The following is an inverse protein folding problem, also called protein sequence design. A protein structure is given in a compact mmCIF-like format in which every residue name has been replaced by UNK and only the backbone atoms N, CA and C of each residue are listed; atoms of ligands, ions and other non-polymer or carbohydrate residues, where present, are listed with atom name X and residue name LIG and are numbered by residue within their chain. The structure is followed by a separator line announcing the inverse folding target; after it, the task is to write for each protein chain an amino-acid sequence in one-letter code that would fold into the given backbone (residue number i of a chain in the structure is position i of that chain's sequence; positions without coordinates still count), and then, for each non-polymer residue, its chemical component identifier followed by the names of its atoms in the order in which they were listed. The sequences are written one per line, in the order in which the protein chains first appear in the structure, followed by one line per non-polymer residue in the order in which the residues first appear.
data_IF_026679483309
#
_entry.id   IF_026679483309
#
_cell.length_a   1.000
_cell.length_b   1.000
_cell.length_c   1.000
_cell.angle_alpha   90.00
_cell.angle_beta   90.00
_cell.angle_gamma   90.00
#
_symmetry.space_group_name_H-M   'P 1'
#
loop_
_entity.id
_entity.type
_entity.pdbx_description
1 polymer ?
#
# COMPACT_ATOMS: atom_id res chain seq x y z
N UNK A 1 28.89 -3.32 -4.90
CA UNK A 1 29.20 -4.07 -6.22
C UNK A 1 30.58 -4.29 -6.00
N UNK A 2 32.02 -3.59 -6.13
CA UNK A 2 33.53 -3.85 -5.93
C UNK A 2 33.36 -5.58 -5.49
N UNK A 3 32.71 -6.70 -4.90
CA UNK A 3 33.13 -8.20 -5.10
C UNK A 3 32.67 -8.44 -6.21
N UNK A 4 31.49 -8.46 -6.67
CA UNK A 4 30.80 -8.80 -7.82
C UNK A 4 31.26 -8.22 -8.93
N UNK A 5 32.25 -7.08 -9.54
CA UNK A 5 32.78 -6.62 -10.36
C UNK A 5 34.27 -7.27 -10.14
N UNK A 6 34.87 -7.71 -9.23
CA UNK A 6 36.08 -8.47 -8.87
C UNK A 6 35.93 -9.49 -9.31
N UNK A 7 34.73 -10.55 -9.31
CA UNK A 7 34.82 -11.98 -9.82
C UNK A 7 34.45 -12.13 -11.60
N UNK A 8 33.96 -11.22 -11.73
CA UNK A 8 33.51 -10.90 -13.28
C UNK A 8 35.05 -10.46 -14.23
N UNK A 9 36.27 -10.00 -13.47
CA UNK A 9 37.07 -9.62 -14.49
C UNK A 9 38.56 -10.50 -13.60
N UNK A 10 38.40 -11.61 -13.23
CA UNK A 10 39.44 -12.73 -12.04
C UNK A 10 39.38 -13.79 -13.95
N UNK A 11 40.71 -14.14 -13.81
CA UNK A 11 40.90 -14.64 -15.54
C UNK A 11 40.71 -16.31 -15.36
N UNK A 12 39.76 -16.34 -14.25
CA UNK A 12 39.59 -18.08 -13.91
C UNK A 12 37.81 -18.46 -14.07
N UNK A 13 37.28 -19.40 -14.12
CA UNK A 13 35.85 -19.80 -13.73
C UNK A 13 35.10 -20.59 -14.37
N UNK A 14 34.27 -20.35 -14.87
CA UNK A 14 32.84 -21.13 -15.63
C UNK A 14 32.61 -20.00 -16.53
N UNK A 15 32.46 -19.62 -17.99
CA UNK A 15 31.94 -18.66 -18.66
C UNK A 15 30.52 -18.28 -18.22
N UNK A 16 29.50 -19.47 -18.14
CA UNK A 16 28.25 -19.55 -18.35
C UNK A 16 27.77 -18.78 -16.87
N UNK A 17 28.74 -19.35 -15.85
CA UNK A 17 28.11 -18.25 -14.56
C UNK A 17 28.52 -16.93 -14.15
N UNK A 18 29.41 -17.05 -14.98
CA UNK A 18 29.56 -14.92 -15.00
C UNK A 18 28.99 -14.75 -16.00
N UNK A 19 28.37 -15.30 -17.19
CA UNK A 19 27.53 -14.61 -17.94
C UNK A 19 26.44 -14.31 -17.45
N UNK A 20 25.85 -15.26 -16.37
CA UNK A 20 24.33 -15.34 -15.57
C UNK A 20 24.46 -14.22 -14.61
N UNK A 21 25.40 -14.17 -13.82
CA UNK A 21 26.17 -12.73 -13.34
C UNK A 21 25.53 -11.70 -13.87
N UNK A 22 26.19 -11.58 -14.97
CA UNK A 22 26.40 -9.89 -15.53
C UNK A 22 25.29 -9.81 -15.95
N UNK A 23 23.98 -11.08 -16.31
CA UNK A 23 23.13 -10.87 -16.57
C UNK A 23 21.66 -9.93 -15.74
N UNK A 24 22.32 -10.45 -14.32
CA UNK A 24 21.30 -9.84 -13.50
C UNK A 24 21.94 -8.63 -13.04
N UNK A 25 23.41 -8.79 -12.83
CA UNK A 25 24.28 -7.56 -12.16
C UNK A 25 25.10 -6.97 -13.00
N UNK A 26 25.61 -7.39 -14.20
CA UNK A 26 26.45 -6.13 -14.47
C UNK A 26 26.39 -5.16 -15.00
N UNK A 27 25.09 -4.10 -14.97
CA UNK A 27 24.95 -2.86 -15.01
C UNK A 27 23.74 -2.23 -14.09
N UNK A 28 24.21 -1.35 -13.76
CA UNK A 28 22.78 -0.62 -13.18
C UNK A 28 21.29 -1.05 -13.29
N UNK A 29 21.16 -0.99 -14.55
CA UNK A 29 19.63 -0.72 -15.12
C UNK A 29 19.29 -2.70 -14.81
N UNK A 30 20.47 -3.52 -15.14
CA UNK A 30 19.98 -4.90 -14.93
C UNK A 30 19.81 -4.98 -13.20
N UNK A 31 20.93 -4.60 -12.49
CA UNK A 31 20.20 -4.59 -10.86
C UNK A 31 19.36 -4.21 -10.34
N UNK A 32 18.52 -3.04 -10.80
CA UNK A 32 17.44 -2.32 -11.00
C UNK A 32 15.97 -3.49 -11.09
N UNK A 33 16.44 -3.93 -12.50
CA UNK A 33 15.34 -5.32 -12.75
C UNK A 33 15.52 -6.34 -11.71
N UNK A 34 16.72 -6.96 -11.58
CA UNK A 34 16.89 -7.86 -10.53
C UNK A 34 16.38 -8.06 -9.57
N UNK A 35 16.36 -6.38 -8.77
CA UNK A 35 16.34 -6.29 -7.44
C UNK A 35 14.46 -6.17 -7.55
N UNK A 36 13.83 -5.40 -8.72
CA UNK A 36 12.65 -5.63 -8.71
C UNK A 36 12.02 -7.18 -8.69
N UNK A 37 12.33 -8.16 -9.84
CA UNK A 37 12.04 -9.60 -9.76
C UNK A 37 12.14 -10.23 -8.34
N UNK A 38 13.42 -9.71 -7.22
CA UNK A 38 13.14 -10.50 -6.33
C UNK A 38 12.24 -9.84 -5.68
N UNK A 39 11.99 -8.44 -5.63
CA UNK A 39 10.72 -7.64 -4.99
C UNK A 39 9.22 -8.58 -5.44
N UNK A 40 9.07 -8.76 -6.85
CA UNK A 40 7.83 -9.05 -7.16
C UNK A 40 7.82 -10.54 -7.81
N UNK A 41 8.63 -10.63 -8.38
CA UNK A 41 8.76 -12.19 -8.93
C UNK A 41 9.64 -13.07 -8.59
N UNK A 42 10.56 -14.16 -9.33
CA UNK A 42 11.61 -15.08 -8.55
C UNK A 42 11.78 -14.59 -7.88
N UNK A 43 12.47 -14.85 -6.57
CA UNK A 43 13.43 -14.21 -6.16
C UNK A 43 14.80 -15.06 -5.88
N UNK A 44 14.16 -16.96 -6.09
CA UNK A 44 15.43 -17.58 -6.12
C UNK A 44 16.53 -17.82 -6.67
N UNK A 45 16.35 -17.75 -8.51
CA UNK A 45 17.14 -17.83 -9.16
C UNK A 45 18.19 -16.62 -9.00
N UNK A 46 18.21 -15.36 -8.83
CA UNK A 46 19.23 -13.82 -8.91
C UNK A 46 20.18 -14.32 -7.19
N UNK A 47 19.21 -14.80 -6.22
CA UNK A 47 19.72 -15.01 -4.97
C UNK A 47 20.67 -16.02 -4.87
N UNK A 48 20.14 -16.98 -5.56
CA UNK A 48 21.26 -18.15 -5.49
C UNK A 48 22.84 -18.51 -6.51
N UNK A 49 22.37 -17.85 -7.40
CA UNK A 49 23.19 -17.47 -8.75
C UNK A 49 24.48 -16.45 -7.45
N UNK A 50 23.94 -15.43 -7.11
CA UNK A 50 25.18 -14.36 -6.54
C UNK A 50 25.86 -15.14 -5.23
N UNK A 51 24.63 -16.11 -4.37
CA UNK A 51 25.59 -17.03 -3.45
C UNK A 51 26.23 -18.12 -3.33
N UNK A 52 26.29 -18.95 -3.96
CA UNK A 52 27.03 -19.72 -4.78
C UNK A 52 28.20 -19.52 -5.25
N UNK A 53 28.22 -18.31 -6.59
CA UNK A 53 29.06 -17.80 -7.51
C UNK A 53 29.95 -16.83 -6.70
N UNK A 54 29.98 -15.58 -5.68
CA UNK A 54 30.28 -14.86 -5.12
C UNK A 54 30.59 -14.77 -3.79
N UNK A 55 29.73 -14.70 -2.95
CA UNK A 55 29.67 -15.31 -1.42
C UNK A 55 28.09 -15.78 -0.59
N UNK A 56 28.62 -16.39 0.20
CA UNK A 56 27.31 -16.66 0.79
C UNK A 56 26.27 -15.44 1.30
N UNK A 57 27.21 -14.53 2.14
CA UNK A 57 26.90 -13.19 2.51
C UNK A 57 25.62 -13.04 2.05
N UNK A 58 25.49 -12.63 0.57
CA UNK A 58 24.84 -12.12 -0.28
C UNK A 58 23.54 -12.95 0.30
N UNK A 59 23.63 -14.24 0.44
CA UNK A 59 22.49 -14.78 -0.42
C UNK A 59 21.60 -14.45 1.81
N UNK A 60 22.26 -14.18 2.73
CA UNK A 60 21.62 -13.58 3.77
C UNK A 60 21.46 -12.12 3.50
N UNK A 61 21.99 -11.35 3.13
CA UNK A 61 21.87 -9.67 3.04
C UNK A 61 20.66 -9.40 2.08
N UNK A 62 20.39 -10.08 0.98
CA UNK A 62 19.36 -10.49 -0.19
C UNK A 62 17.94 -10.41 0.07
N UNK A 63 18.11 -11.93 1.48
CA UNK A 63 16.82 -12.56 2.06
C UNK A 63 16.37 -11.41 3.32
N UNK A 64 17.13 -10.68 4.03
CA UNK A 64 16.92 -9.38 4.96
C UNK A 64 16.30 -8.37 3.94
N UNK A 65 16.96 -7.81 2.94
CA UNK A 65 15.85 -6.99 2.30
C UNK A 65 14.40 -7.27 1.95
N UNK A 66 14.31 -8.34 1.80
CA UNK A 66 13.12 -9.22 0.94
C UNK A 66 12.20 -8.72 2.25
N UNK A 67 12.63 -9.51 3.27
CA UNK A 67 11.74 -9.62 4.60
C UNK A 67 11.34 -8.28 4.64
N UNK A 68 11.98 -6.90 4.92
CA UNK A 68 11.91 -5.80 5.14
C UNK A 68 11.22 -5.05 4.26
N UNK A 69 11.33 -5.47 2.74
CA UNK A 69 10.14 -5.34 1.83
C UNK A 69 9.02 -5.53 2.13
N UNK A 70 8.97 -6.94 2.33
CA UNK A 70 7.63 -7.58 2.55
C UNK A 70 6.86 -7.05 3.61
N UNK A 71 7.34 -6.85 4.65
CA UNK A 71 7.23 -6.31 5.84
C UNK A 71 6.73 -4.53 5.92
N UNK A 72 7.13 -4.14 5.11
CA UNK A 72 6.94 -3.00 4.37
C UNK A 72 5.18 -2.50 4.02
N UNK A 73 5.44 -3.26 3.11
CA UNK A 73 4.19 -3.34 2.33
C UNK A 73 2.91 -3.62 2.66
N UNK A 74 3.27 -5.02 3.17
CA UNK A 74 2.15 -5.44 4.44
C UNK A 74 1.46 -3.86 5.23
N UNK A 75 2.61 -3.45 5.95
CA UNK A 75 1.79 -2.31 6.85
C UNK A 75 1.43 -1.06 6.39
N UNK A 76 2.03 -0.63 4.94
CA UNK A 76 1.61 0.29 4.38
C UNK A 76 0.22 -0.27 3.78
N UNK A 77 0.18 -1.32 2.89
CA UNK A 77 -1.01 -2.46 2.63
C UNK A 77 -2.29 -1.98 3.39
N UNK A 78 -2.33 -2.59 4.64
CA UNK A 78 -3.18 -2.26 6.09
C UNK A 78 -3.72 -1.16 6.46
N UNK A 79 -2.45 0.23 6.41
CA UNK A 79 -2.71 1.42 6.35
C UNK A 79 -3.61 2.05 5.40
N UNK A 80 -3.29 1.88 4.32
CA UNK A 80 -4.10 2.35 3.11
C UNK A 80 -5.84 1.75 3.45
N UNK A 81 -5.86 1.02 4.15
CA UNK A 81 -6.81 0.14 4.64
C UNK A 81 -7.60 0.29 5.49
N UNK A 82 -7.30 0.44 6.31
CA UNK A 82 -7.36 1.65 7.84
C UNK A 82 -7.97 2.86 7.40
N UNK A 83 -7.26 4.02 6.45
CA UNK A 83 -7.52 5.06 6.02
C UNK A 83 -8.71 5.04 5.12
N UNK A 84 -8.87 4.13 4.26
CA UNK A 84 -10.24 4.22 3.66
C UNK A 84 -10.80 3.67 4.24
N UNK A 85 -11.19 3.16 4.97
CA UNK A 85 -12.53 2.43 5.51
C UNK A 85 -12.68 3.79 6.87
N UNK A 86 -11.71 4.29 7.36
CA UNK A 86 -12.13 5.72 8.58
C UNK A 86 -12.75 6.66 7.65
N UNK A 87 -11.95 6.68 6.29
CA UNK A 87 -12.72 7.60 5.30
C UNK A 87 -14.26 7.52 5.05
N UNK A 88 -14.50 6.58 4.74
CA UNK A 88 -15.76 5.93 4.31
C UNK A 88 -16.59 6.18 5.44
N UNK A 89 -16.43 5.62 6.78
CA UNK A 89 -17.55 5.81 7.65
C UNK A 89 -17.40 7.12 8.49
N UNK A 90 -16.24 7.91 8.19
CA UNK A 90 -16.40 9.38 8.65
C UNK A 90 -17.24 10.17 7.62
N UNK A 91 -17.39 9.92 6.66
CA UNK A 91 -18.46 10.04 5.28
C UNK A 91 -19.38 9.55 5.73
N UNK A 92 -20.14 8.58 5.96
CA UNK A 92 -21.35 8.02 6.46
C UNK A 92 -21.86 8.88 7.48
N UNK A 93 -21.10 9.10 9.10
CA UNK A 93 -21.25 9.37 9.86
C UNK A 93 -22.00 11.30 9.76
N UNK A 94 -20.91 12.09 8.62
CA UNK A 94 -21.09 13.12 8.36
C UNK A 94 -22.68 13.84 7.73
N UNK A 95 -22.78 12.60 6.74
CA UNK A 95 -23.94 12.66 5.95
C UNK A 95 -25.33 12.01 7.05
N UNK A 96 -24.77 11.34 8.37
CA UNK A 96 -25.93 11.27 9.17
C UNK A 96 -26.34 12.64 9.90
N UNK A 97 -25.69 13.12 9.85
CA UNK A 97 -25.39 14.14 10.96
C UNK A 97 -25.90 15.61 10.21
N UNK A 98 -25.99 15.07 9.03
CA UNK A 98 -26.59 16.51 8.51
C UNK A 98 -28.02 15.93 7.90
N UNK A 99 -28.71 14.64 7.71
CA UNK A 99 -29.66 14.33 7.67
C UNK A 99 -30.98 14.61 9.15
N UNK A 100 -29.90 14.72 10.37
CA UNK A 100 -30.51 14.61 11.67
C UNK A 100 -31.13 16.30 11.37
N UNK A 101 -30.01 17.19 11.49
CA UNK A 101 -30.19 18.68 11.30
C UNK A 101 -31.19 19.16 10.32
N UNK A 102 -31.36 18.32 9.37
CA UNK A 102 -32.01 18.81 8.51
C UNK A 102 -33.57 18.43 8.94
N UNK A 103 -33.47 17.43 9.20
CA UNK A 103 -34.92 16.89 10.21
C UNK A 103 -35.55 17.48 11.16
N UNK A 104 -34.38 18.24 12.38
CA UNK A 104 -35.14 19.31 13.06
C UNK A 104 -35.58 20.37 12.53
N UNK A 105 -34.63 20.97 11.51
CA UNK A 105 -35.55 22.08 10.80
C UNK A 105 -36.11 22.03 10.10
N UNK A 106 -36.97 21.21 9.30
CA UNK A 106 -38.11 21.12 9.25
C UNK A 106 -39.11 20.18 10.01
N UNK A 107 -38.55 19.71 10.74
CA UNK A 107 -39.97 19.54 12.45
C UNK A 107 -39.73 21.15 12.98
N UNK A 108 -39.01 22.40 12.95
CA UNK A 108 -39.23 23.86 13.24
C UNK A 108 -39.83 24.39 12.46
N UNK A 109 -39.56 24.13 11.63
CA UNK A 109 -40.72 24.84 10.32
C UNK A 109 -42.30 24.96 10.00
N UNK A 110 -42.36 23.37 10.40
CA UNK A 110 -43.73 22.53 10.55
C UNK A 110 -44.22 23.06 12.25
N UNK A 111 -44.05 22.97 12.81
CA UNK A 111 -44.25 23.19 14.64
C UNK A 111 -44.60 24.79 13.90
N UNK A 112 -43.82 25.81 13.65
CA UNK A 112 -44.12 26.95 13.40
C UNK A 112 -45.37 27.38 12.55
N UNK A 113 -45.27 26.57 11.10
CA UNK A 113 -46.31 27.23 10.55
C UNK A 113 -47.60 26.66 11.67
N UNK A 114 -47.34 25.33 11.73
CA UNK A 114 -48.37 24.70 12.78
C UNK A 114 -49.16 25.49 13.55
N UNK A 115 -48.46 26.01 14.54
CA UNK A 115 -48.58 27.38 15.75
C UNK A 115 -49.23 28.71 15.01
N UNK A 116 -49.06 28.67 13.73
CA UNK A 116 -49.53 30.09 12.81
C UNK A 116 -50.84 29.96 12.39
N UNK A 117 -51.53 28.91 12.07
CA UNK A 117 -52.95 28.42 11.54
C UNK A 117 -53.45 28.03 12.56
N UNK A 118 -53.14 27.17 13.57
CA UNK A 118 -53.92 27.18 15.16
C UNK A 118 -54.43 27.96 15.35
N UNK A 119 -55.18 29.17 15.35
CA UNK A 119 -56.00 30.13 15.58
C UNK A 119 -56.63 29.75 17.00
N UNK A 120 -57.08 28.15 17.18
CA UNK A 120 -58.18 28.03 18.23
C UNK A 120 -56.93 27.56 19.42
N UNK A 121 -55.91 26.91 19.75
CA UNK A 121 -55.14 26.29 20.54
C UNK A 121 -55.60 25.09 20.88
N UNK A 122 -56.64 24.36 20.29
CA UNK A 122 -57.36 23.17 19.99
C UNK A 122 -55.58 21.71 19.68
N UNK A 123 -55.08 22.13 18.79
CA UNK A 123 -53.92 21.63 18.55
C UNK A 123 -54.63 20.52 17.33
N UNK A 124 -55.89 21.24 16.60
CA UNK A 124 -56.36 20.64 15.18
C UNK A 124 -56.47 21.51 14.13
N UNK A 125 -55.82 21.24 13.52
CA UNK A 125 -56.45 22.79 12.27
C UNK A 125 -58.16 22.02 11.32
N UNK A 126 -58.82 22.99 11.89
CA UNK A 126 -60.10 22.66 11.16
C UNK A 126 -59.91 23.96 9.61
N UNK A 127 -59.96 22.96 8.56
CA UNK A 127 -60.59 23.73 7.60
C UNK A 127 -62.01 24.56 7.51
#
# INVERSE_FOLDING_TARGET
NQMVFNYLNEPGGVPAEKLEIYDYWGTYTRMLITMCEITLGNWAPPIRTLMVNVSQWWGLSLVMYRCIFCFALVNVTNAVFITETNRVASDEEVLMMRQERLDRKHKAVLADIFDEIDESGDGLVTS
#
